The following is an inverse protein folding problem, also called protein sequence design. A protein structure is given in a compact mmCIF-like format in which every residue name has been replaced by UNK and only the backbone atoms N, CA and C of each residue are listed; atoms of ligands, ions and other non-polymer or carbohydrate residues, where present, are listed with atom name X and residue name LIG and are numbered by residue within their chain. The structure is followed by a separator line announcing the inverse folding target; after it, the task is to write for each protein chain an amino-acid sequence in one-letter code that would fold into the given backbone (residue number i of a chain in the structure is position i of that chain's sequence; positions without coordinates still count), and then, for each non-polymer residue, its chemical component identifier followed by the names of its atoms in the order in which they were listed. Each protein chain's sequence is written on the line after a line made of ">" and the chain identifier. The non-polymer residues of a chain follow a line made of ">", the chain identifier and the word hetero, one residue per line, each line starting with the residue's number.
data_IF_458705547076
#
_entry.id   IF_458705547076
#
_cell.length_a   1.000
_cell.length_b   1.000
_cell.length_c   1.000
_cell.angle_alpha   90.00
_cell.angle_beta   90.00
_cell.angle_gamma   90.00
#
_symmetry.space_group_name_H-M   'P 1'
#
loop_
_entity.id
_entity.type
_entity.pdbx_description
1 polymer ?
#
# COMPACT_ATOMS: atom_id res chain seq x y z
N UNK A 1 14.62 0.34 4.40
CA UNK A 1 13.02 0.62 4.00
C UNK A 1 11.98 -0.08 4.53
N UNK A 2 10.84 1.17 4.45
CA UNK A 2 9.44 0.48 5.01
C UNK A 2 9.00 0.24 4.20
N UNK A 3 7.36 -0.30 4.67
CA UNK A 3 6.05 -0.42 3.72
C UNK A 3 5.58 0.82 3.33
N UNK A 4 5.85 2.02 3.87
CA UNK A 4 5.73 3.48 3.28
C UNK A 4 6.67 3.63 1.68
N UNK A 5 7.73 3.56 1.85
CA UNK A 5 8.59 3.68 0.79
C UNK A 5 8.41 2.78 -0.06
N UNK A 6 7.67 1.17 0.49
CA UNK A 6 7.73 0.26 -0.86
C UNK A 6 6.95 0.23 -1.50
N UNK A 7 5.32 0.68 -0.57
CA UNK A 7 3.82 1.24 -1.57
C UNK A 7 4.33 2.25 -2.19
N UNK A 8 4.99 3.35 -1.80
CA UNK A 8 5.19 4.34 -2.50
C UNK A 8 5.78 4.32 -4.04
N UNK A 9 6.80 3.32 -4.07
CA UNK A 9 7.28 2.89 -4.91
C UNK A 9 6.66 2.08 -5.80
N UNK A 10 6.33 0.98 -5.43
CA UNK A 10 5.34 0.34 -6.36
C UNK A 10 4.44 0.91 -6.93
N UNK A 11 3.65 1.78 -6.58
CA UNK A 11 2.18 2.83 -6.75
C UNK A 11 2.79 3.60 -7.64
N UNK A 12 3.87 4.22 -7.95
CA UNK A 12 4.50 4.76 -8.87
C UNK A 12 4.62 4.16 -9.81
N UNK A 13 5.30 2.76 -9.72
CA UNK A 13 5.88 2.29 -10.86
C UNK A 13 4.57 1.31 -11.72
N UNK A 14 3.90 1.46 -10.87
CA UNK A 14 2.18 1.04 -12.12
C UNK A 14 1.71 2.05 -12.61
N UNK A 15 1.77 3.90 -12.20
CA UNK A 15 1.17 4.80 -12.28
C UNK A 15 0.06 4.85 -11.91
N UNK A 16 -0.12 4.69 -10.68
CA UNK A 16 -1.53 4.58 -9.69
C UNK A 16 -1.44 6.11 -8.91
N UNK A 17 -2.59 6.70 -8.79
CA UNK A 17 -3.03 7.34 -7.87
C UNK A 17 -3.15 6.80 -6.37
N UNK A 18 -3.44 7.32 -5.47
CA UNK A 18 -3.89 7.12 -3.79
C UNK A 18 -4.79 6.70 -4.23
N UNK A 19 -5.90 7.13 -4.49
CA UNK A 19 -7.56 7.01 -5.03
C UNK A 19 -7.54 5.28 -5.66
N UNK A 20 -6.70 5.29 -7.01
CA UNK A 20 -7.15 4.21 -7.52
C UNK A 20 -6.78 3.27 -6.67
N UNK A 21 -5.69 3.08 -5.98
CA UNK A 21 -4.89 2.34 -4.97
C UNK A 21 -6.13 1.55 -3.88
N UNK A 22 -6.36 2.79 -3.36
CA UNK A 22 -7.79 2.79 -2.20
C UNK A 22 -8.73 1.89 -3.18
N UNK A 23 -9.13 2.37 -4.27
CA UNK A 23 -10.20 1.65 -4.72
C UNK A 23 -10.16 0.60 -4.90
N UNK A 24 -9.25 0.30 -5.78
CA UNK A 24 -8.69 -1.48 -5.98
C UNK A 24 -8.50 -2.52 -4.86
N UNK A 25 -7.91 -1.52 -3.59
CA UNK A 25 -7.88 -2.13 -2.34
C UNK A 25 -8.90 -2.40 -1.69
N UNK A 26 -10.34 -1.43 -2.35
CA UNK A 26 -11.29 -1.30 -1.24
C UNK A 26 -11.28 -1.19 0.18
N UNK A 27 -10.37 0.04 0.39
CA UNK A 27 -9.88 0.43 1.59
C UNK A 27 -10.33 1.89 1.56
N UNK A 28 -10.22 2.66 2.26
CA UNK A 28 -10.48 4.07 2.25
C UNK A 28 -9.19 4.97 1.82
N UNK A 29 -9.19 5.76 1.55
CA UNK A 29 -8.12 7.16 1.25
C UNK A 29 -7.79 7.01 2.25
N UNK A 30 -7.92 7.56 2.79
CA UNK A 30 -7.55 7.99 4.48
C UNK A 30 -6.12 6.75 4.89
N UNK A 31 -7.07 5.55 4.67
CA UNK A 31 -6.15 4.60 5.18
C UNK A 31 -4.96 4.58 4.27
N UNK A 32 -4.68 4.69 3.05
CA UNK A 32 -3.80 4.62 2.06
C UNK A 32 -2.94 5.71 2.41
N UNK A 33 -3.66 6.60 2.36
CA UNK A 33 -2.62 7.91 2.94
C UNK A 33 -1.78 7.69 4.04
N UNK A 34 -2.94 7.32 4.94
CA UNK A 34 -2.03 7.39 6.39
C UNK A 34 -0.45 6.12 6.73
N UNK A 35 -0.45 5.23 5.62
CA UNK A 35 0.12 4.45 5.56
C UNK A 35 1.30 4.74 4.33
N UNK A 36 1.20 5.20 3.77
CA UNK A 36 2.00 5.78 2.68
C UNK A 36 2.62 7.08 3.26
N UNK A 37 2.27 7.75 3.85
CA UNK A 37 2.71 8.99 5.08
C UNK A 37 3.68 8.60 6.13
N UNK A 38 3.48 7.13 6.21
CA UNK A 38 4.55 6.51 7.67
C UNK A 38 3.42 6.68 9.00
N UNK A 39 2.58 7.51 8.74
CA UNK A 39 1.35 7.52 10.15
C UNK A 39 1.36 6.30 10.74
N UNK A 40 0.35 5.14 10.44
CA UNK A 40 0.65 4.25 10.11
C UNK A 40 1.60 3.13 9.65
N UNK A 41 2.39 2.54 10.63
CA UNK A 41 3.40 2.06 10.13
C UNK A 41 3.85 0.63 10.58
N UNK A 42 2.00 -0.11 10.81
CA UNK A 42 2.08 -1.20 11.35
C UNK A 42 0.71 -2.03 10.74
N UNK A 43 0.20 -1.32 9.55
CA UNK A 43 -0.88 -2.00 9.09
C UNK A 43 -1.43 -3.50 9.04
N UNK A 44 -2.43 -3.94 9.71
CA UNK A 44 -2.91 -5.17 10.03
C UNK A 44 -2.33 -5.91 8.60
N UNK A 45 -2.33 -7.55 8.46
CA UNK A 45 -1.83 -8.07 7.45
C UNK A 45 -3.42 -8.28 6.32
N UNK A 46 -4.20 -8.49 7.59
CA UNK A 46 -5.70 -8.19 6.23
C UNK A 46 -5.53 -7.27 5.45
N UNK A 47 -5.18 -5.22 5.98
CA UNK A 47 -5.28 -4.40 4.96
C UNK A 47 -4.00 -4.57 4.12
N UNK A 48 -2.69 -5.11 4.10
CA UNK A 48 -1.51 -5.11 3.48
C UNK A 48 -2.02 -6.66 2.24
N UNK A 49 -2.85 -7.41 2.75
CA UNK A 49 -3.27 -8.74 2.00
C UNK A 49 -3.87 -7.99 0.73
N UNK A 50 -5.04 -6.92 0.93
CA UNK A 50 -5.67 -5.88 0.07
C UNK A 50 -4.90 -5.10 -0.86
N UNK A 51 -3.69 -4.59 0.03
CA UNK A 51 -3.23 -3.58 -0.73
C UNK A 51 -2.10 -4.17 -2.03
N UNK A 52 -1.71 -5.54 -1.62
CA UNK A 52 -0.89 -6.24 -2.27
C UNK A 52 -2.01 -6.87 -3.56
N UNK A 53 -2.69 -7.29 -3.17
CA UNK A 53 -3.71 -7.84 -4.39
C UNK A 53 -4.15 -6.58 -5.34
N UNK A 54 -4.33 -5.63 -4.72
CA UNK A 54 -4.62 -4.73 -5.75
C UNK A 54 -3.82 -3.93 -6.40
N UNK A 55 -1.80 -4.02 -6.44
CA UNK A 55 -1.18 -3.67 -6.66
C UNK A 55 -0.41 -4.95 -7.24
N UNK A 56 -1.04 -5.77 -7.57
CA UNK A 56 -0.75 -7.68 -7.97
C UNK A 56 0.63 -7.73 -7.71
N UNK A 57 0.97 -7.88 -6.28
CA UNK A 57 2.26 -8.14 -5.81
C UNK A 57 2.58 -8.94 -4.81
N UNK A 58 2.89 -9.25 -4.47
CA UNK A 58 2.64 -10.19 -3.08
C UNK A 58 3.36 -9.41 -1.64
N UNK A 59 2.54 -10.04 -0.29
CA UNK A 59 2.77 -8.97 0.39
C UNK A 59 4.02 -8.88 1.07
N UNK A 60 5.34 -9.79 1.07
CA UNK A 60 6.73 -9.58 1.22
C UNK A 60 7.22 -8.35 0.22
N UNK A 61 6.60 -8.39 -0.74
CA UNK A 61 7.05 -7.17 -1.74
C UNK A 61 6.45 -5.64 -1.26
N UNK A 62 5.92 -6.27 -0.08
CA UNK A 62 5.71 -4.22 0.90
C UNK A 62 5.94 -4.50 1.91
N UNK A 63 6.87 -5.60 2.30
CA UNK A 63 7.18 -5.53 4.19
C UNK A 63 8.64 -5.63 4.04
N UNK A 64 9.22 -6.13 2.71
CA UNK A 64 10.81 -6.18 2.45
C UNK A 64 11.87 -5.15 2.51
N UNK A 65 12.69 -5.18 3.41
CA UNK A 65 13.45 -4.17 3.85
C UNK A 65 14.82 -4.05 2.71
#
# INVERSE_FOLDING_TARGET
>A
MSIASNLKKIRAEKGYSLEKVARLADLSLNTIVKIENGVNKNPTIDTLSKIAKALEVKVDDLIQK
#
